data_IF_305865832175
#
_entry.id   IF_305865832175
#
_cell.length_a   1.000
_cell.length_b   1.000
_cell.length_c   1.000
_cell.angle_alpha   90.00
_cell.angle_beta   90.00
_cell.angle_gamma   90.00
#
_symmetry.space_group_name_H-M   'P 1'
#
loop_
_entity.id
_entity.type
_entity.pdbx_description
1 polymer ?
#
# COMPACT_ATOMS: atom_id res chain seq x y z
N UNK A 1 -13.80 -6.72 -1.68
CA UNK A 1 -12.77 -6.26 -0.31
C UNK A 1 -13.46 -6.60 1.01
N UNK A 2 -14.13 -7.76 1.27
CA UNK A 2 -14.86 -8.07 2.28
C UNK A 2 -14.53 -9.53 2.69
N UNK A 3 -13.55 -9.94 1.86
CA UNK A 3 -13.18 -10.96 1.96
C UNK A 3 -12.36 -11.56 2.70
N UNK A 4 -11.93 -13.00 3.66
CA UNK A 4 -11.36 -12.75 4.90
C UNK A 4 -9.83 -13.70 4.31
N UNK A 5 -10.34 -13.96 3.19
CA UNK A 5 -8.70 -14.17 2.53
C UNK A 5 -7.69 -13.11 1.89
N UNK A 6 -8.17 -12.25 2.26
CA UNK A 6 -7.33 -10.99 2.03
C UNK A 6 -6.38 -11.22 3.04
N UNK A 7 -6.63 -11.26 4.39
CA UNK A 7 -6.07 -11.66 5.62
C UNK A 7 -4.77 -12.21 5.05
N UNK A 8 -4.28 -13.48 4.28
CA UNK A 8 -3.36 -14.08 3.89
C UNK A 8 -2.47 -13.79 3.13
N UNK A 9 -2.44 -12.27 2.60
CA UNK A 9 -1.65 -11.59 2.34
C UNK A 9 -0.29 -10.96 3.38
N UNK A 10 -0.37 -10.98 4.90
CA UNK A 10 0.11 -10.67 5.75
C UNK A 10 0.19 -11.76 6.71
N UNK A 11 -1.28 -12.57 6.50
CA UNK A 11 -0.84 -13.36 7.95
C UNK A 11 0.32 -14.49 8.38
N UNK A 12 1.20 -14.59 7.11
CA UNK A 12 2.42 -15.59 7.19
C UNK A 12 3.97 -14.57 7.58
N UNK A 13 3.82 -12.76 7.85
CA UNK A 13 4.62 -12.54 8.28
C UNK A 13 4.87 -12.37 9.31
N UNK A 14 6.02 -12.39 9.87
CA UNK A 14 6.17 -12.45 11.74
C UNK A 14 6.15 -10.88 12.38
N UNK A 15 4.64 -10.09 12.04
CA UNK A 15 4.94 -9.08 12.73
C UNK A 15 4.12 -9.23 14.41
N UNK A 16 4.77 -8.47 15.44
CA UNK A 16 4.95 -8.69 16.83
C UNK A 16 3.98 -8.12 17.53
N UNK A 17 3.45 -8.12 18.95
CA UNK A 17 2.55 -7.52 19.65
C UNK A 17 3.29 -6.38 20.09
N UNK A 18 4.80 -6.27 20.29
CA UNK A 18 5.63 -5.13 20.11
C UNK A 18 5.95 -4.15 19.33
N UNK A 19 4.81 -4.47 18.14
CA UNK A 19 5.50 -3.94 16.97
C UNK A 19 4.39 -2.70 16.52
N UNK A 20 5.01 -1.54 15.92
CA UNK A 20 3.85 -0.61 15.63
C UNK A 20 3.79 -0.44 13.80
N UNK A 21 2.47 -0.12 13.44
CA UNK A 21 2.46 -0.63 11.82
C UNK A 21 1.71 0.42 11.39
N UNK A 22 2.07 0.98 10.40
CA UNK A 22 1.40 2.20 9.48
C UNK A 22 0.67 2.20 8.48
N UNK A 23 -0.66 1.60 8.11
CA UNK A 23 -1.01 1.14 7.02
C UNK A 23 -1.25 2.34 5.75
N UNK A 24 -1.17 2.37 4.70
CA UNK A 24 -0.92 3.30 3.85
C UNK A 24 -2.32 2.63 2.65
N UNK A 25 -2.97 4.35 2.48
CA UNK A 25 -4.60 3.04 1.41
C UNK A 25 -5.58 2.25 2.27
N UNK A 26 -5.61 2.29 3.50
CA UNK A 26 -6.17 0.97 4.22
C UNK A 26 -7.65 0.65 3.97
N UNK A 27 -8.40 1.96 2.82
CA UNK A 27 -9.44 1.66 2.01
C UNK A 27 -10.71 1.34 3.37
N UNK A 28 -11.50 0.35 2.85
CA UNK A 28 -12.64 0.01 3.94
C UNK A 28 -12.17 -1.21 4.94
N UNK A 29 -10.86 -1.69 5.09
CA UNK A 29 -10.23 -2.03 6.41
C UNK A 29 -9.88 -3.22 6.32
N UNK A 30 -9.76 -3.85 4.93
CA UNK A 30 -9.90 -5.33 4.26
C UNK A 30 -8.69 -6.14 4.72
N UNK A 31 -7.37 -5.19 5.12
CA UNK A 31 -6.30 -5.69 6.42
C UNK A 31 -6.11 -5.41 7.44
N UNK A 32 -6.93 -4.44 7.92
CA UNK A 32 -6.62 -3.30 8.96
C UNK A 32 -6.94 -3.84 10.32
N UNK A 33 -7.62 -5.39 10.25
CA UNK A 33 -8.19 -6.30 11.33
C UNK A 33 -7.26 -7.07 11.58
N UNK A 34 -6.46 -7.65 10.07
CA UNK A 34 -5.32 -8.45 10.25
C UNK A 34 -3.91 -7.90 11.08
N UNK A 35 -3.69 -6.71 11.02
CA UNK A 35 -2.53 -5.71 11.54
C UNK A 35 -3.04 -5.58 12.94
N UNK A 36 -3.98 -5.16 13.39
CA UNK A 36 -4.54 -4.63 14.90
C UNK A 36 -4.74 -6.49 15.64
N UNK A 37 -4.92 -7.18 15.42
CA UNK A 37 -4.42 -8.81 15.58
C UNK A 37 -3.43 -8.99 15.52
N UNK A 38 -1.71 -8.76 14.58
CA UNK A 38 -0.87 -9.03 14.88
C UNK A 38 0.15 -7.89 15.70
N UNK A 39 0.11 -6.16 15.19
CA UNK A 39 1.00 -5.59 15.80
C UNK A 39 0.22 -4.94 17.37
N UNK A 40 1.18 -4.17 18.03
CA UNK A 40 0.66 -3.73 19.04
C UNK A 40 -0.11 -2.36 18.83
N UNK A 41 0.28 -1.93 18.09
CA UNK A 41 -0.15 -0.11 17.38
C UNK A 41 -0.19 -0.35 15.93
N UNK A 42 -1.51 -0.03 15.46
CA UNK A 42 -1.70 0.77 14.20
C UNK A 42 -2.22 1.75 13.92
N UNK A 43 -1.54 2.65 13.08
CA UNK A 43 -1.47 3.92 12.12
C UNK A 43 -2.07 3.63 10.96
N UNK A 44 -3.69 3.82 10.47
CA UNK A 44 -3.79 3.54 9.14
C UNK A 44 -4.79 4.86 8.65
N UNK A 45 -3.96 5.30 7.31
CA UNK A 45 -4.29 6.49 6.76
C UNK A 45 -4.83 6.48 5.20
N UNK A 46 -6.26 6.88 5.35
CA UNK A 46 -7.27 6.64 4.03
C UNK A 46 -7.78 7.87 3.57
N UNK A 47 -7.45 8.18 2.38
CA UNK A 47 -7.64 9.64 1.13
C UNK A 47 -9.34 9.99 1.84
N UNK A 48 -10.06 8.56 1.71
CA UNK A 48 -11.24 8.89 1.55
C UNK A 48 -11.91 9.29 2.56
N UNK A 49 -12.74 9.90 3.31
CA UNK A 49 -13.45 10.08 4.49
C UNK A 49 -14.49 9.05 4.38
N UNK A 50 -15.11 8.55 3.72
CA UNK A 50 -16.26 7.44 3.55
C UNK A 50 -15.84 5.64 3.58
N UNK A 51 -14.50 5.25 2.90
CA UNK A 51 -13.87 4.15 3.80
C UNK A 51 -13.42 4.35 4.80
N UNK A 52 -12.49 5.48 5.00
CA UNK A 52 -12.14 5.73 6.25
C UNK A 52 -13.33 5.12 7.38
N UNK A 53 -14.74 5.37 7.29
CA UNK A 53 -15.49 5.12 8.30
C UNK A 53 -15.93 4.37 8.11
N UNK A 54 -15.84 3.17 6.89
CA UNK A 54 -16.29 1.85 6.87
C UNK A 54 -15.09 1.26 7.66
N UNK A 55 -13.75 1.54 7.41
CA UNK A 55 -12.95 0.76 8.13
C UNK A 55 -12.75 0.77 9.65
N UNK A 56 -13.84 2.39 10.41
CA UNK A 56 -13.92 2.22 11.69
C UNK A 56 -14.93 1.51 12.50
N UNK A 57 -15.96 1.29 11.28
CA UNK A 57 -17.31 0.26 12.32
C UNK A 57 -16.54 -0.83 11.63
N UNK A 58 -16.10 -1.43 11.11
CA UNK A 58 -15.79 -2.21 10.35
C UNK A 58 -14.74 -2.97 12.02
N UNK A 59 -13.44 -2.17 12.48
CA UNK A 59 -12.75 -2.32 13.17
C UNK A 59 -13.12 -1.88 14.55
N UNK A 60 -14.34 -1.70 15.04
CA UNK A 60 -14.88 -0.75 16.23
C UNK A 60 -14.27 -1.30 17.39
N UNK A 61 -13.63 -2.50 17.25
CA UNK A 61 -13.67 -3.25 18.59
C UNK A 61 -11.91 -3.34 18.68
N UNK A 62 -11.09 -2.89 18.03
CA UNK A 62 -9.90 -2.80 18.13
C UNK A 62 -9.50 -1.39 18.79
N UNK A 63 -8.61 -1.59 19.63
CA UNK A 63 -8.65 -0.64 20.64
C UNK A 63 -7.22 0.10 20.24
N UNK A 64 -6.25 -1.13 19.92
CA UNK A 64 -5.28 -0.26 19.15
C UNK A 64 -5.15 -0.06 17.55
N UNK A 65 -5.66 0.44 17.19
CA UNK A 65 -6.01 1.05 15.91
C UNK A 65 -6.72 2.63 16.17
N UNK A 66 -5.57 3.56 15.44
CA UNK A 66 -5.55 5.12 14.91
C UNK A 66 -5.79 5.00 13.38
N UNK A 67 -7.08 5.55 13.11
CA UNK A 67 -7.45 6.02 11.50
C UNK A 67 -7.39 7.62 10.93
N UNK A 68 -6.51 8.20 10.15
CA UNK A 68 -6.37 9.03 10.11
C UNK A 68 -6.96 9.35 8.88
N UNK A 69 -7.35 10.53 8.13
CA UNK A 69 -7.93 10.95 6.58
C UNK A 69 -7.40 11.91 6.26
N UNK A 70 -6.77 11.81 5.15
CA UNK A 70 -6.09 12.96 4.45
C UNK A 70 -5.07 12.29 3.20
N UNK A 71 -4.45 13.29 2.85
CA UNK A 71 -3.34 12.28 1.65
C UNK A 71 -2.12 12.61 2.35
N UNK A 72 -1.27 11.23 2.56
CA UNK A 72 -0.29 11.38 3.17
C UNK A 72 0.85 12.36 2.59
N UNK A 73 0.96 12.49 1.69
CA UNK A 73 1.72 13.34 1.19
C UNK A 73 1.62 15.27 2.24
N UNK A 74 0.55 15.22 2.12
CA UNK A 74 0.67 16.67 3.22
C UNK A 74 0.11 16.56 4.50
N UNK A 75 0.37 15.06 5.09
CA UNK A 75 0.70 14.60 6.66
C UNK A 75 1.82 14.79 7.38
N UNK A 76 2.39 15.46 8.47
CA UNK A 76 3.49 14.45 9.40
C UNK A 76 3.29 13.87 10.15
N UNK A 77 3.24 12.38 10.33
CA UNK A 77 2.71 11.79 11.82
C UNK A 77 3.46 11.52 12.98
N UNK A 78 4.73 12.54 12.82
CA UNK A 78 5.01 12.94 14.65
C UNK A 78 6.12 11.79 15.10
N UNK A 79 5.75 9.94 14.27
CA UNK A 79 6.63 9.17 15.08
C UNK A 79 6.90 8.32 13.43
N UNK A 80 7.75 7.23 13.79
CA UNK A 80 8.14 6.48 13.27
C UNK A 80 7.62 4.85 13.55
N UNK A 81 7.64 4.18 12.72
CA UNK A 81 7.11 2.51 13.01
C UNK A 81 8.03 1.19 12.70
N UNK A 82 7.79 0.15 13.01
CA UNK A 82 8.60 -0.86 12.97
C UNK A 82 8.55 -1.30 11.79
N UNK A 83 7.01 -0.80 10.91
CA UNK A 83 6.42 -1.69 9.78
C UNK A 83 5.46 -0.49 8.76
N UNK A 84 6.01 -0.11 7.54
CA UNK A 84 5.08 0.60 6.88
C UNK A 84 4.79 -0.22 6.13
N UNK A 85 2.97 -0.58 6.10
CA UNK A 85 2.38 -1.51 4.74
C UNK A 85 1.84 -0.95 3.63
N UNK A 86 1.94 -1.11 2.50
CA UNK A 86 1.47 -0.12 1.30
C UNK A 86 1.13 -1.19 0.27
N UNK A 87 -0.35 -1.87 0.50
CA UNK A 87 -1.37 -2.75 -0.38
C UNK A 87 -2.05 -2.23 -1.53
N UNK A 88 -1.93 -2.26 -2.94
CA UNK A 88 -3.00 -1.67 -3.62
C UNK A 88 -3.01 -0.27 -3.69
N UNK A 89 -1.68 0.40 -3.47
CA UNK A 89 -1.81 1.62 -3.48
C UNK A 89 -0.73 2.00 -4.20
N UNK A 90 0.33 1.47 -4.33
CA UNK A 90 1.50 2.35 -5.16
C UNK A 90 1.58 2.42 -6.65
N UNK A 91 0.68 1.08 -7.39
CA UNK A 91 0.05 1.46 -8.85
C UNK A 91 -0.57 2.97 -8.70
N UNK A 92 -1.23 3.92 -7.78
CA UNK A 92 -2.01 5.00 -8.00
C UNK A 92 -1.10 6.60 -8.10
N UNK A 93 0.19 5.78 -7.14
CA UNK A 93 0.95 7.14 -6.71
C UNK A 93 1.61 8.35 -7.59
N UNK A 94 1.27 7.88 -9.24
CA UNK A 94 1.07 9.44 -9.88
C UNK A 94 0.08 10.19 -10.08
N UNK A 95 -0.69 9.33 -9.45
CA UNK A 95 -2.16 10.41 -9.12
C UNK A 95 -2.44 11.40 -7.79
N UNK A 96 -1.24 11.16 -7.61
CA UNK A 96 -1.22 12.00 -5.50
C UNK A 96 0.02 12.19 -5.20
N UNK A 97 0.79 12.07 -5.99
CA UNK A 97 2.36 12.54 -5.57
C UNK A 97 2.92 13.39 -7.10
N UNK A 98 3.16 14.51 -6.56
CA UNK A 98 3.49 15.30 -7.86
C UNK A 98 4.65 15.30 -7.93
N UNK A 99 5.51 15.78 -9.37
CA UNK A 99 6.54 15.99 -9.93
C UNK A 99 7.08 14.74 -10.82
N UNK A 100 8.00 14.44 -11.47
CA UNK A 100 8.76 13.64 -12.43
C UNK A 100 8.78 11.85 -11.96
N UNK A 101 8.74 12.11 -10.72
CA UNK A 101 9.45 10.55 -9.75
C UNK A 101 8.40 10.42 -9.73
N UNK A 102 7.59 10.00 -9.55
CA UNK A 102 6.19 10.32 -8.41
C UNK A 102 6.41 8.72 -7.27
N UNK A 103 6.62 7.73 -8.27
CA UNK A 103 6.75 6.59 -7.24
C UNK A 103 7.78 6.39 -5.86
N UNK A 104 9.08 6.80 -7.30
CA UNK A 104 10.33 6.85 -6.34
C UNK A 104 10.02 8.00 -4.69
N UNK A 105 9.21 9.25 -5.35
CA UNK A 105 8.86 10.57 -4.28
C UNK A 105 8.18 9.68 -3.03
N UNK A 106 6.78 9.16 -3.64
CA UNK A 106 6.39 8.51 -2.61
C UNK A 106 7.19 7.21 -1.52
N UNK A 107 7.80 6.29 -2.08
CA UNK A 107 8.74 5.21 -1.48
C UNK A 107 9.36 6.29 -0.66
N UNK A 108 10.46 7.00 -1.27
CA UNK A 108 11.35 8.01 -0.09
C UNK A 108 10.61 8.46 0.80
N UNK A 109 9.14 9.35 0.74
CA UNK A 109 8.37 9.29 2.28
C UNK A 109 8.17 8.11 3.18
N UNK A 110 7.81 7.31 1.95
CA UNK A 110 7.28 5.66 3.10
C UNK A 110 8.93 5.53 3.94
N UNK A 111 10.02 6.06 3.69
CA UNK A 111 11.09 5.35 4.53
C UNK A 111 11.34 6.56 5.04
N UNK A 112 10.72 7.81 5.17
CA UNK A 112 10.65 8.61 6.47
C UNK A 112 10.13 8.41 7.38
N UNK A 113 9.02 7.42 7.32
CA UNK A 113 8.36 6.87 8.44
C UNK A 113 9.08 5.38 9.04
N UNK A 114 9.75 5.21 8.82
CA UNK A 114 10.15 3.49 8.74
C UNK A 114 11.54 3.86 10.06
N UNK A 115 11.41 3.16 11.30
CA UNK A 115 12.75 3.20 12.67
C UNK A 115 13.84 2.49 11.48
N UNK A 116 14.93 3.08 11.81
CA UNK A 116 16.31 2.32 11.63
C UNK A 116 16.23 0.95 11.42
N UNK A 117 15.73 0.21 11.71
CA UNK A 117 15.23 -1.08 11.60
C UNK A 117 13.76 -1.88 11.20
N UNK A 118 13.19 -0.94 11.10
CA UNK A 118 11.87 -0.78 10.44
C UNK A 118 11.92 -1.50 8.76
N UNK A 119 10.65 -2.02 8.43
CA UNK A 119 10.07 -2.76 6.91
C UNK A 119 9.32 -1.91 6.42
N UNK A 120 9.43 -1.71 4.68
CA UNK A 120 8.38 -1.46 3.85
C UNK A 120 8.10 -2.70 3.84
N UNK A 121 6.57 -3.39 3.38
CA UNK A 121 5.84 -4.38 2.97
C UNK A 121 5.23 -3.69 1.68
N UNK A 122 5.65 -3.98 0.83
CA UNK A 122 4.65 -3.59 -0.59
C UNK A 122 3.92 -4.89 -1.21
N UNK A 123 2.62 -4.65 -1.04
CA UNK A 123 1.52 -5.78 -2.02
C UNK A 123 1.09 -4.83 -3.19
N UNK A 124 1.61 -5.88 -4.34
CA UNK A 124 1.23 -4.53 -5.82
C UNK A 124 0.83 -6.17 -6.42
N UNK A 125 0.25 -5.35 -8.03
CA UNK A 125 -0.01 -6.51 -9.03
C UNK A 125 1.21 -7.18 -9.66
N UNK A 126 1.95 -7.96 -10.37
CA UNK A 126 2.64 -7.84 -11.26
C UNK A 126 2.53 -7.86 -12.74
N UNK A 127 2.63 -6.80 -13.30
CA UNK A 127 2.06 -6.31 -14.73
C UNK A 127 2.22 -7.30 -15.75
N UNK A 128 3.45 -8.44 -14.94
CA UNK A 128 3.15 -9.78 -15.91
C UNK A 128 3.16 -10.51 -15.62
N UNK A 129 1.83 -11.09 -14.57
CA UNK A 129 0.73 -11.99 -14.48
C UNK A 129 0.61 -13.11 -15.59
N UNK A 130 0.65 -14.09 -15.29
CA UNK A 130 0.28 -15.22 -16.17
C UNK A 130 -0.79 -15.40 -16.79
N UNK A 131 -2.14 -14.44 -15.73
CA UNK A 131 -3.37 -14.15 -16.09
C UNK A 131 -3.72 -13.23 -17.59
N UNK A 132 -2.55 -12.13 -17.80
CA UNK A 132 -2.41 -11.33 -18.52
C UNK A 132 -2.02 -11.69 -19.79
N UNK A 133 -0.89 -12.76 -19.69
CA UNK A 133 -0.56 -13.37 -21.11
C UNK A 133 -1.46 -14.04 -21.49
N UNK A 134 -2.54 -14.33 -20.46
CA UNK A 134 -3.56 -16.00 -20.83
C UNK A 134 -4.82 -15.03 -21.57
N UNK A 135 -4.80 -13.39 -21.82
CA UNK A 135 -5.67 -12.75 -22.34
C UNK A 135 -6.51 -11.88 -21.27
N UNK A 136 -6.37 -12.25 -20.11
CA UNK A 136 -7.25 -11.34 -18.81
C UNK A 136 -7.08 -9.36 -18.97
N UNK A 137 -7.90 -8.80 -18.62
CA UNK A 137 -7.86 -7.23 -19.34
C UNK A 137 -7.26 -7.05 -17.45
N UNK A 138 -6.04 -6.21 -18.26
CA UNK A 138 -5.98 -5.38 -16.68
C UNK A 138 -6.41 -4.85 -15.48
N UNK A 139 -6.21 -5.18 -14.22
CA UNK A 139 -6.79 -4.63 -13.12
C UNK A 139 -7.73 -3.84 -12.88
N UNK A 140 -7.08 -2.54 -13.42
CA UNK A 140 -7.65 -0.98 -13.33
C UNK A 140 -8.23 -0.28 -14.64
N UNK A 141 -7.79 -0.97 -15.26
CA UNK A 141 -7.91 -0.27 -16.69
C UNK A 141 -9.02 -0.95 -17.60
N UNK A 142 -9.55 -2.60 -17.43
CA UNK A 142 -10.01 -3.13 -18.29
C UNK A 142 -9.71 -3.69 -19.40
N UNK A 143 -8.39 -3.61 -20.08
CA UNK A 143 -7.82 -3.48 -21.04
C UNK A 143 -6.82 -4.58 -21.47
N UNK A 144 -7.23 -5.39 -22.17
CA UNK A 144 -6.22 -6.93 -21.86
C UNK A 144 -5.00 -6.43 -23.23
N UNK A 145 -3.97 -6.92 -22.25
CA UNK A 145 -2.39 -6.68 -22.42
C UNK A 145 -2.03 -5.26 -22.48
N UNK A 146 -2.75 -4.31 -21.73
CA UNK A 146 -2.02 -2.95 -21.82
C UNK A 146 -1.17 -2.90 -20.74
N UNK A 147 -1.21 -3.38 -19.36
CA UNK A 147 -0.24 -3.89 -18.30
C UNK A 147 1.40 -4.15 -19.27
N UNK A 148 0.82 -4.98 -19.77
CA UNK A 148 2.17 -5.38 -20.51
C UNK A 148 3.14 -4.90 -21.79
N UNK A 149 2.01 -3.97 -22.35
CA UNK A 149 2.43 -2.94 -23.28
C UNK A 149 2.70 -1.80 -22.76
N UNK A 150 2.98 -1.64 -21.77
CA UNK A 150 3.72 -0.61 -21.16
C UNK A 150 2.67 0.53 -20.15
N UNK A 151 1.48 0.37 -20.43
CA UNK A 151 0.75 1.32 -20.38
C UNK A 151 0.09 2.72 -21.14
N UNK A 152 0.43 2.82 -22.33
CA UNK A 152 0.88 3.63 -23.73
C UNK A 152 -1.16 4.33 -23.17
N UNK A 153 -0.41 5.90 -23.12
CA UNK A 153 -1.13 6.91 -22.97
C UNK A 153 -2.10 6.88 -21.55
N UNK A 154 -1.72 6.19 -20.14
CA UNK A 154 -1.96 6.40 -19.35
C UNK A 154 -1.25 7.01 -18.59
N UNK A 155 -1.65 7.72 -17.49
CA UNK A 155 -0.90 8.56 -16.90
C UNK A 155 -1.80 9.15 -15.19
N UNK A 156 -2.31 7.69 -14.87
CA UNK A 156 -3.46 7.61 -13.84
C UNK A 156 -2.68 6.38 -12.95
N UNK A 157 -2.52 5.18 -13.21
CA UNK A 157 -1.77 3.86 -12.94
C UNK A 157 -1.17 3.08 -13.23
N UNK A 158 -0.26 2.49 -12.61
CA UNK A 158 0.74 1.64 -13.43
C UNK A 158 1.01 0.41 -12.65
N UNK A 159 0.77 -0.56 -12.49
CA UNK A 159 1.61 -2.20 -12.45
C UNK A 159 3.20 -2.10 -12.30
N UNK A 160 4.19 -2.77 -11.92
CA UNK A 160 5.04 -3.30 -12.31
C UNK A 160 5.60 -4.54 -12.40
N UNK A 161 6.55 -4.70 -13.30
CA UNK A 161 7.47 -6.00 -13.35
C UNK A 161 8.39 -6.08 -11.85
N UNK A 162 8.61 -7.07 -11.41
CA UNK A 162 9.74 -7.29 -10.17
C UNK A 162 10.93 -6.56 -10.14
N UNK A 163 11.31 -6.87 -11.63
CA UNK A 163 12.42 -5.59 -12.23
C UNK A 163 12.39 -4.20 -11.81
N UNK A 164 11.41 -4.18 -12.52
CA UNK A 164 10.64 -2.29 -12.57
C UNK A 164 10.80 -1.43 -10.79
N UNK A 165 10.04 -2.46 -9.73
CA UNK A 165 9.51 -2.31 -8.46
C UNK A 165 11.09 -2.32 -7.89
N UNK A 166 11.65 -2.95 -7.76
CA UNK A 166 13.21 -3.08 -7.48
C UNK A 166 14.65 -1.90 -7.91
N UNK A 167 13.85 -1.74 -9.08
CA UNK A 167 14.79 -0.44 -9.37
C UNK A 167 13.92 0.64 -9.25
N UNK A 168 13.04 1.08 -8.85
CA UNK A 168 12.00 2.29 -8.19
C UNK A 168 12.44 2.05 -6.48
N UNK A 169 12.65 1.42 -6.18
CA UNK A 169 12.94 0.87 -4.64
C UNK A 169 14.34 1.47 -4.30
N UNK A 170 15.43 0.73 -5.24
CA UNK A 170 17.00 1.98 -4.98
C UNK A 170 17.01 3.04 -5.16
N UNK A 171 16.28 3.42 -6.66
CA UNK A 171 16.35 5.02 -6.59
C UNK A 171 15.54 5.41 -5.04
N UNK A 172 14.82 5.17 -4.26
CA UNK A 172 14.12 5.42 -3.29
C UNK A 172 14.80 5.27 -1.94
N UNK A 173 16.49 5.01 -2.05
CA UNK A 173 16.89 4.80 -0.92
C UNK A 173 16.69 3.28 0.01
N UNK A 174 16.15 2.38 -0.53
CA UNK A 174 15.77 1.12 0.04
C UNK A 174 16.62 0.13 -0.73
N UNK A 175 17.39 -0.66 0.27
CA UNK A 175 18.31 -1.78 -0.46
C UNK A 175 17.52 -2.70 -1.47
#
# INVERSE_FOLDING_TARGET
HFSDLRANILNWYPIKKSDSVLEIGAGCGAITGTLCEKAGQVTSVELSKRRAQINYYRNEKKNNLTIMVGNLNDMDLGQQYDYVVVNGVLEYAMSFTEGDTPYETFLGKMGSYLKNTGKLLIAIENKLGMKYFAGAPEDHTDIPFFGINGYPGNHSVRTFSKTELQKIKKKSGFP
#
